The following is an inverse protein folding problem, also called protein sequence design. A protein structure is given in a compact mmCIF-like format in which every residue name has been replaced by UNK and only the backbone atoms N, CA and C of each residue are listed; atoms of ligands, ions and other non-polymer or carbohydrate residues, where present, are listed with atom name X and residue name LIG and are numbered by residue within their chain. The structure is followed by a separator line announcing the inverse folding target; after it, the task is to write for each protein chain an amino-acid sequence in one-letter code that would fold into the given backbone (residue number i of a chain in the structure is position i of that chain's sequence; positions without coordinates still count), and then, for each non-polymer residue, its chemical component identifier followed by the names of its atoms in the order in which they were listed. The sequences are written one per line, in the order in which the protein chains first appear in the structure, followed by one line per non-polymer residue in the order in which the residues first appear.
data_IF_994554326525
#
_entry.id   IF_994554326525
#
_cell.length_a   1.000
_cell.length_b   1.000
_cell.length_c   1.000
_cell.angle_alpha   90.00
_cell.angle_beta   90.00
_cell.angle_gamma   90.00
#
_symmetry.space_group_name_H-M   'P 1'
#
loop_
_entity.id
_entity.type
_entity.pdbx_description
1 polymer ?
2 non-polymer ?
3 water ?
#
# COMPACT_ATOMS: atom_id res chain seq x y z
N UNK A 21 -16.99 -0.40 26.53
CA UNK A 21 -16.58 0.65 25.55
C UNK A 21 -17.16 0.35 24.17
N UNK A 22 -17.44 1.39 23.38
CA UNK A 22 -17.99 1.16 22.03
C UNK A 22 -16.98 0.42 21.17
N UNK A 23 -17.44 -0.09 20.03
CA UNK A 23 -16.57 -0.81 19.10
C UNK A 23 -16.34 0.12 17.92
N UNK A 24 -15.13 0.68 17.83
CA UNK A 24 -14.77 1.59 16.76
C UNK A 24 -14.27 0.85 15.52
N UNK A 25 -14.67 1.34 14.36
CA UNK A 25 -14.25 0.74 13.11
C UNK A 25 -13.84 1.83 12.15
N UNK A 26 -12.57 1.80 11.73
CA UNK A 26 -12.07 2.79 10.80
C UNK A 26 -12.26 2.31 9.38
N UNK A 27 -12.73 3.19 8.51
CA UNK A 27 -12.96 2.84 7.12
C UNK A 27 -12.27 3.87 6.21
N UNK A 28 -11.36 3.39 5.38
CA UNK A 28 -10.64 4.31 4.51
C UNK A 28 -10.61 3.89 3.04
N UNK A 29 -9.99 4.71 2.20
CA UNK A 29 -9.92 4.47 0.77
C UNK A 29 -9.83 5.81 0.05
N UNK A 30 -9.51 5.80 -1.23
CA UNK A 30 -9.41 7.05 -1.96
C UNK A 30 -10.75 7.72 -2.17
N UNK A 31 -10.75 8.92 -2.76
CA UNK A 31 -11.97 9.64 -3.00
C UNK A 31 -12.96 8.84 -3.82
N UNK A 32 -14.24 8.95 -3.47
CA UNK A 32 -15.30 8.26 -4.19
C UNK A 32 -15.11 6.76 -4.35
N UNK A 33 -14.42 6.14 -3.41
CA UNK A 33 -14.20 4.72 -3.50
C UNK A 33 -15.40 3.94 -2.96
N UNK A 34 -16.32 4.64 -2.30
CA UNK A 34 -17.51 4.00 -1.75
C UNK A 34 -17.40 3.69 -0.27
N UNK A 35 -16.59 4.43 0.48
CA UNK A 35 -16.45 4.17 1.91
C UNK A 35 -17.76 4.33 2.66
N UNK A 36 -18.55 5.34 2.29
CA UNK A 36 -19.83 5.58 2.93
C UNK A 36 -20.80 4.44 2.69
N UNK A 37 -20.87 3.97 1.46
CA UNK A 37 -21.76 2.85 1.12
C UNK A 37 -21.39 1.63 1.94
N UNK A 38 -20.10 1.29 1.95
CA UNK A 38 -19.63 0.14 2.69
C UNK A 38 -20.07 0.26 4.15
N UNK A 39 -19.99 1.47 4.70
CA UNK A 39 -20.40 1.68 6.10
C UNK A 39 -21.90 1.45 6.27
N UNK A 40 -22.67 1.94 5.31
CA UNK A 40 -24.11 1.80 5.34
C UNK A 40 -24.45 0.32 5.20
N UNK A 41 -23.84 -0.33 4.23
CA UNK A 41 -24.08 -1.75 3.99
C UNK A 41 -23.76 -2.60 5.21
N UNK A 42 -22.72 -2.23 5.96
CA UNK A 42 -22.37 -2.98 7.15
C UNK A 42 -23.44 -2.80 8.21
N UNK A 43 -23.88 -1.55 8.40
CA UNK A 43 -24.91 -1.23 9.36
C UNK A 43 -26.18 -2.00 8.98
N UNK A 44 -26.49 -2.01 7.68
CA UNK A 44 -27.65 -2.69 7.14
C UNK A 44 -27.69 -4.18 7.50
N UNK A 45 -26.54 -4.84 7.44
CA UNK A 45 -26.42 -6.27 7.74
C UNK A 45 -26.30 -6.61 9.22
N UNK A 46 -25.95 -5.62 10.04
CA UNK A 46 -25.83 -5.86 11.48
C UNK A 46 -27.21 -5.89 12.12
N UNK A 55 -30.60 -5.88 20.18
CA UNK A 55 -30.03 -5.30 18.97
C UNK A 55 -28.87 -4.37 19.30
N UNK A 56 -27.98 -4.18 18.33
CA UNK A 56 -26.81 -3.32 18.53
C UNK A 56 -27.01 -1.95 17.90
N UNK A 57 -26.76 -0.90 18.69
CA UNK A 57 -26.90 0.47 18.22
C UNK A 57 -25.66 0.87 17.41
N UNK A 58 -25.88 1.50 16.25
CA UNK A 58 -24.78 1.88 15.38
C UNK A 58 -24.89 3.28 14.79
N UNK A 59 -23.74 3.92 14.56
CA UNK A 59 -23.70 5.26 13.97
C UNK A 59 -22.47 5.42 13.06
N UNK A 60 -22.64 6.20 12.00
CA UNK A 60 -21.56 6.40 11.05
C UNK A 60 -21.08 7.85 11.05
N UNK A 61 -19.85 8.07 11.48
CA UNK A 61 -19.28 9.42 11.49
C UNK A 61 -18.37 9.49 10.27
N UNK A 62 -18.16 10.69 9.73
CA UNK A 62 -17.29 10.82 8.59
C UNK A 62 -16.18 11.82 8.87
N UNK A 63 -14.97 11.48 8.46
CA UNK A 63 -13.82 12.35 8.68
C UNK A 63 -13.99 13.70 8.00
N UNK A 64 -14.65 13.76 6.85
CA UNK A 64 -14.80 15.04 6.17
C UNK A 64 -15.65 16.04 6.97
N UNK A 65 -16.20 15.60 8.09
CA UNK A 65 -16.99 16.49 8.94
C UNK A 65 -16.03 17.37 9.73
N UNK A 66 -14.76 16.97 9.78
CA UNK A 66 -13.76 17.70 10.53
C UNK A 66 -12.76 18.47 9.68
N UNK A 67 -13.19 18.92 8.51
CA UNK A 67 -12.30 19.71 7.68
C UNK A 67 -12.06 21.02 8.44
N UNK A 68 -10.80 21.43 8.53
CA UNK A 68 -10.42 22.65 9.23
C UNK A 68 -11.17 23.88 8.75
N UNK A 69 -11.28 24.87 9.62
CA UNK A 69 -11.92 26.13 9.28
C UNK A 69 -10.92 26.94 8.47
N UNK A 70 -11.25 27.20 7.20
CA UNK A 70 -10.36 27.94 6.30
C UNK A 70 -10.33 29.46 6.50
N UNK A 71 -9.22 30.08 6.08
CA UNK A 71 -9.05 31.52 6.16
C UNK A 71 -9.68 32.12 4.92
N UNK A 72 -9.69 33.44 4.82
CA UNK A 72 -10.25 34.10 3.64
C UNK A 72 -9.35 33.76 2.44
N UNK A 73 -8.05 33.75 2.70
CA UNK A 73 -7.06 33.45 1.67
C UNK A 73 -7.26 32.03 1.16
N UNK A 74 -7.19 31.06 2.07
CA UNK A 74 -7.37 29.65 1.73
C UNK A 74 -8.68 29.42 0.97
N UNK A 75 -9.78 29.87 1.56
CA UNK A 75 -11.09 29.71 0.93
C UNK A 75 -11.09 30.26 -0.51
N UNK A 76 -10.23 31.24 -0.77
CA UNK A 76 -10.15 31.82 -2.10
C UNK A 76 -9.54 30.79 -3.05
N UNK A 77 -8.54 30.07 -2.54
CA UNK A 77 -7.86 29.02 -3.32
C UNK A 77 -8.87 27.95 -3.69
N UNK A 78 -9.58 27.45 -2.68
CA UNK A 78 -10.59 26.41 -2.84
C UNK A 78 -11.57 26.67 -3.97
N UNK A 79 -11.97 27.92 -4.14
CA UNK A 79 -12.92 28.29 -5.18
C UNK A 79 -12.28 28.10 -6.56
N UNK A 80 -10.97 28.25 -6.60
CA UNK A 80 -10.21 28.09 -7.84
C UNK A 80 -9.66 26.66 -7.91
N UNK A 81 -10.06 25.82 -6.96
CA UNK A 81 -9.60 24.44 -6.92
C UNK A 81 -8.09 24.37 -6.70
N UNK A 82 -7.52 25.41 -6.12
CA UNK A 82 -6.10 25.46 -5.87
C UNK A 82 -5.75 25.21 -4.40
N UNK A 83 -6.61 24.50 -3.69
CA UNK A 83 -6.33 24.18 -2.29
C UNK A 83 -6.25 22.66 -2.14
N UNK A 84 -5.31 22.19 -1.33
CA UNK A 84 -5.13 20.76 -1.11
C UNK A 84 -5.99 20.21 0.02
N UNK A 85 -7.19 19.73 -0.30
CA UNK A 85 -8.09 19.17 0.71
C UNK A 85 -7.82 17.68 0.90
N UNK A 86 -6.72 17.21 0.34
CA UNK A 86 -6.35 15.81 0.43
C UNK A 86 -5.07 15.63 1.22
N UNK A 87 -4.64 16.69 1.88
CA UNK A 87 -3.43 16.63 2.68
C UNK A 87 -3.81 16.45 4.14
N UNK A 88 -3.07 15.61 4.87
CA UNK A 88 -3.36 15.37 6.29
C UNK A 88 -3.69 16.63 7.10
N UNK A 89 -3.07 17.75 6.74
CA UNK A 89 -3.29 19.02 7.44
C UNK A 89 -4.59 19.72 7.11
N UNK A 90 -5.27 19.27 6.06
CA UNK A 90 -6.53 19.87 5.69
C UNK A 90 -7.59 19.49 6.72
N UNK A 91 -7.27 18.52 7.58
CA UNK A 91 -8.21 18.06 8.61
C UNK A 91 -7.88 18.58 10.01
N UNK A 92 -8.91 18.75 10.83
CA UNK A 92 -8.75 19.25 12.19
C UNK A 92 -8.39 18.07 13.09
N UNK A 93 -7.37 17.32 12.70
CA UNK A 93 -6.92 16.14 13.43
C UNK A 93 -6.98 16.24 14.95
N UNK A 94 -6.78 17.44 15.47
CA UNK A 94 -6.82 17.66 16.92
C UNK A 94 -8.24 17.42 17.44
N UNK A 95 -9.20 18.02 16.75
CA UNK A 95 -10.60 17.89 17.11
C UNK A 95 -11.08 16.45 16.94
N UNK A 96 -10.58 15.79 15.90
CA UNK A 96 -10.91 14.41 15.60
C UNK A 96 -10.49 13.52 16.77
N UNK A 97 -9.24 13.69 17.21
CA UNK A 97 -8.73 12.88 18.30
C UNK A 97 -9.55 13.01 19.58
N UNK A 98 -9.94 14.24 19.89
CA UNK A 98 -10.73 14.52 21.09
C UNK A 98 -12.10 13.90 20.96
N UNK A 99 -12.79 14.23 19.86
CA UNK A 99 -14.12 13.71 19.62
C UNK A 99 -14.14 12.19 19.70
N UNK A 100 -13.24 11.54 18.96
CA UNK A 100 -13.17 10.09 18.96
C UNK A 100 -12.84 9.55 20.36
N UNK A 101 -11.94 10.22 21.06
CA UNK A 101 -11.56 9.79 22.40
C UNK A 101 -12.76 9.80 23.34
N UNK A 102 -13.51 10.90 23.36
CA UNK A 102 -14.69 10.99 24.20
C UNK A 102 -15.72 9.91 23.88
N UNK A 103 -15.88 9.59 22.60
CA UNK A 103 -16.82 8.55 22.19
C UNK A 103 -16.35 7.23 22.81
N UNK A 104 -15.05 7.00 22.73
CA UNK A 104 -14.45 5.81 23.30
C UNK A 104 -14.78 5.73 24.79
N UNK A 105 -14.94 6.90 25.39
CA UNK A 105 -15.27 7.01 26.81
C UNK A 105 -16.74 6.82 27.09
N UNK A 106 -17.53 6.64 26.03
CA UNK A 106 -18.95 6.45 26.20
C UNK A 106 -19.72 7.75 26.34
N UNK A 107 -19.00 8.85 26.34
CA UNK A 107 -19.65 10.15 26.46
C UNK A 107 -20.40 10.44 25.17
N UNK A 108 -21.37 11.34 25.24
CA UNK A 108 -22.11 11.71 24.05
C UNK A 108 -21.45 13.00 23.57
N UNK A 109 -21.22 13.11 22.26
CA UNK A 109 -20.54 14.27 21.73
C UNK A 109 -21.27 15.04 20.66
N UNK A 110 -20.68 16.19 20.32
CA UNK A 110 -21.19 17.08 19.30
C UNK A 110 -20.25 16.95 18.11
N UNK A 111 -20.78 17.10 16.91
CA UNK A 111 -19.97 16.96 15.70
C UNK A 111 -20.21 18.10 14.73
N UNK A 112 -19.14 18.65 14.17
CA UNK A 112 -19.29 19.75 13.21
C UNK A 112 -19.96 19.35 11.90
N UNK A 113 -20.47 20.33 11.18
CA UNK A 113 -21.14 20.11 9.91
C UNK A 113 -20.41 20.95 8.86
N UNK A 114 -19.91 20.29 7.81
CA UNK A 114 -19.16 21.00 6.78
C UNK A 114 -19.95 21.25 5.50
N UNK A 115 -19.85 22.47 4.98
CA UNK A 115 -20.55 22.81 3.74
C UNK A 115 -19.54 22.70 2.61
N UNK A 116 -19.79 21.77 1.69
CA UNK A 116 -18.87 21.55 0.58
C UNK A 116 -19.00 22.54 -0.57
N UNK A 117 -20.09 23.30 -0.59
CA UNK A 117 -20.29 24.27 -1.65
C UNK A 117 -19.61 25.59 -1.29
N UNK A 118 -19.52 25.86 0.01
CA UNK A 118 -18.90 27.08 0.50
C UNK A 118 -17.51 26.88 1.12
N UNK A 119 -17.09 25.63 1.26
CA UNK A 119 -15.79 25.32 1.86
C UNK A 119 -15.72 25.86 3.27
N UNK A 120 -16.85 25.82 3.97
CA UNK A 120 -16.87 26.35 5.31
C UNK A 120 -17.62 25.52 6.34
N UNK A 121 -17.09 25.53 7.57
CA UNK A 121 -17.66 24.82 8.69
C UNK A 121 -18.95 25.54 9.03
N UNK A 122 -20.07 24.83 9.00
CA UNK A 122 -21.34 25.45 9.32
C UNK A 122 -21.44 25.75 10.81
N UNK A 123 -22.36 26.65 11.17
CA UNK A 123 -22.54 27.04 12.56
C UNK A 123 -23.19 25.91 13.35
N UNK A 124 -24.18 25.26 12.75
CA UNK A 124 -24.88 24.16 13.40
C UNK A 124 -23.93 23.05 13.81
N UNK A 125 -24.41 22.15 14.64
CA UNK A 125 -23.61 21.04 15.11
C UNK A 125 -24.55 19.87 15.37
N UNK A 126 -24.08 18.65 15.15
CA UNK A 126 -24.92 17.48 15.35
C UNK A 126 -24.59 16.68 16.62
N UNK A 127 -25.64 16.27 17.32
CA UNK A 127 -25.50 15.49 18.55
C UNK A 127 -25.43 14.02 18.23
N UNK A 128 -24.52 13.31 18.88
CA UNK A 128 -24.36 11.87 18.66
C UNK A 128 -24.27 11.19 20.01
N UNK A 129 -25.33 10.50 20.39
CA UNK A 129 -25.33 9.82 21.68
C UNK A 129 -24.58 8.51 21.57
N UNK A 130 -24.22 7.91 22.72
CA UNK A 130 -23.49 6.64 22.79
C UNK A 130 -24.01 5.58 21.83
N UNK A 131 -23.17 4.62 21.48
CA UNK A 131 -23.56 3.55 20.56
C UNK A 131 -22.67 2.35 20.83
N UNK A 132 -23.06 1.19 20.32
CA UNK A 132 -22.25 -0.01 20.54
C UNK A 132 -21.17 -0.13 19.48
N UNK A 133 -21.47 0.36 18.28
CA UNK A 133 -20.54 0.31 17.18
C UNK A 133 -20.47 1.67 16.52
N UNK A 134 -19.24 2.13 16.26
CA UNK A 134 -19.03 3.43 15.64
C UNK A 134 -18.12 3.31 14.44
N UNK A 135 -18.62 3.65 13.26
CA UNK A 135 -17.84 3.58 12.04
C UNK A 135 -17.31 4.98 11.70
N UNK A 136 -16.01 5.10 11.45
CA UNK A 136 -15.43 6.39 11.09
C UNK A 136 -14.79 6.22 9.73
N UNK A 137 -15.31 6.93 8.73
CA UNK A 137 -14.81 6.81 7.37
C UNK A 137 -14.25 8.08 6.78
N UNK A 138 -13.14 7.94 6.07
CA UNK A 138 -12.51 9.10 5.46
C UNK A 138 -11.21 8.76 4.75
N UNK A 139 -10.87 9.58 3.75
CA UNK A 139 -9.66 9.35 2.97
C UNK A 139 -8.37 9.22 3.76
N UNK A 140 -8.31 9.81 4.96
CA UNK A 140 -7.09 9.73 5.77
C UNK A 140 -7.31 9.33 7.23
N UNK A 141 -8.29 8.46 7.45
CA UNK A 141 -8.61 8.03 8.80
C UNK A 141 -7.53 7.18 9.48
N UNK A 142 -6.59 6.62 8.71
CA UNK A 142 -5.53 5.78 9.28
C UNK A 142 -4.17 6.48 9.32
N UNK A 143 -4.10 7.69 8.78
CA UNK A 143 -2.85 8.43 8.73
C UNK A 143 -2.19 8.63 10.09
N UNK A 144 -2.86 9.36 10.97
CA UNK A 144 -2.35 9.60 12.31
C UNK A 144 -2.37 8.31 13.14
N UNK A 145 -1.25 7.97 13.75
CA UNK A 145 -1.19 6.75 14.56
C UNK A 145 -2.03 6.87 15.83
N UNK A 146 -2.17 8.09 16.34
CA UNK A 146 -2.95 8.30 17.55
C UNK A 146 -4.38 7.85 17.27
N UNK A 147 -4.97 8.42 16.22
CA UNK A 147 -6.33 8.07 15.82
C UNK A 147 -6.42 6.61 15.42
N UNK A 148 -5.47 6.19 14.58
CA UNK A 148 -5.41 4.82 14.10
C UNK A 148 -5.51 3.76 15.20
N UNK A 149 -4.94 4.05 16.37
CA UNK A 149 -4.96 3.11 17.49
C UNK A 149 -6.26 3.08 18.28
N UNK A 150 -7.19 3.94 17.90
CA UNK A 150 -8.48 4.03 18.57
C UNK A 150 -9.45 3.03 17.94
N UNK A 151 -9.10 2.55 16.74
CA UNK A 151 -9.91 1.61 15.99
C UNK A 151 -9.66 0.14 16.29
N UNK A 152 -10.70 -0.58 16.73
CA UNK A 152 -10.57 -2.01 17.02
C UNK A 152 -10.52 -2.79 15.72
N UNK A 153 -10.87 -2.13 14.62
CA UNK A 153 -10.88 -2.75 13.31
C UNK A 153 -10.77 -1.70 12.21
N UNK A 154 -9.96 -1.99 11.19
CA UNK A 154 -9.74 -1.07 10.09
C UNK A 154 -9.95 -1.72 8.74
N UNK A 155 -10.76 -1.09 7.89
CA UNK A 155 -11.06 -1.61 6.55
C UNK A 155 -10.60 -0.62 5.49
N UNK A 156 -10.11 -1.12 4.36
CA UNK A 156 -9.70 -0.22 3.29
C UNK A 156 -10.49 -0.60 2.03
N UNK A 157 -11.16 0.37 1.44
CA UNK A 157 -11.97 0.15 0.25
C UNK A 157 -11.13 0.40 -1.00
N UNK A 158 -10.97 -0.62 -1.84
CA UNK A 158 -10.17 -0.47 -3.05
C UNK A 158 -11.01 -0.45 -4.32
N UNK A 159 -10.98 0.66 -5.06
CA UNK A 159 -11.75 0.75 -6.28
C UNK A 159 -10.88 1.28 -7.42
N UNK A 160 -11.13 0.79 -8.62
CA UNK A 160 -10.35 1.25 -9.77
C UNK A 160 -10.36 2.77 -9.80
N UNK A 161 -9.23 3.37 -10.18
CA UNK A 161 -9.11 4.81 -10.25
C UNK A 161 -10.06 5.50 -11.24
N UNK A 162 -10.21 4.98 -12.46
CA UNK A 162 -11.13 5.64 -13.39
C UNK A 162 -12.58 5.55 -12.90
N UNK A 163 -12.90 4.51 -12.14
CA UNK A 163 -14.24 4.35 -11.59
C UNK A 163 -14.43 5.43 -10.52
N UNK A 164 -13.38 5.65 -9.74
CA UNK A 164 -13.42 6.63 -8.68
C UNK A 164 -13.52 8.04 -9.25
N UNK A 165 -12.66 8.36 -10.21
CA UNK A 165 -12.69 9.69 -10.81
C UNK A 165 -14.10 10.00 -11.33
N UNK A 166 -14.65 9.06 -12.08
CA UNK A 166 -15.98 9.20 -12.64
C UNK A 166 -17.01 9.62 -11.61
N UNK A 167 -16.93 9.02 -10.44
CA UNK A 167 -17.89 9.34 -9.38
C UNK A 167 -17.59 10.69 -8.75
N UNK A 168 -16.32 10.96 -8.52
CA UNK A 168 -15.91 12.23 -7.95
C UNK A 168 -16.48 13.34 -8.83
N UNK A 169 -16.38 13.16 -10.15
CA UNK A 169 -16.89 14.16 -11.10
C UNK A 169 -18.41 14.37 -11.05
N UNK A 170 -19.18 13.28 -11.03
CA UNK A 170 -20.63 13.42 -10.99
C UNK A 170 -21.08 13.98 -9.65
N UNK A 171 -20.44 13.52 -8.59
CA UNK A 171 -20.78 13.98 -7.25
C UNK A 171 -20.44 15.45 -7.10
N UNK A 172 -19.24 15.84 -7.54
CA UNK A 172 -18.82 17.23 -7.39
C UNK A 172 -19.72 18.21 -8.16
N UNK A 173 -20.05 17.87 -9.40
CA UNK A 173 -20.90 18.72 -10.22
C UNK A 173 -22.30 18.79 -9.60
N UNK A 174 -22.82 17.62 -9.26
CA UNK A 174 -24.14 17.50 -8.68
C UNK A 174 -24.28 18.07 -7.26
N UNK A 175 -23.91 17.27 -6.29
CA UNK A 175 -24.00 17.62 -4.87
C UNK A 175 -23.17 18.78 -4.33
N UNK A 176 -22.04 19.10 -4.95
CA UNK A 176 -21.19 20.15 -4.40
C UNK A 176 -21.00 21.39 -5.27
N UNK A 177 -21.87 21.55 -6.27
CA UNK A 177 -21.82 22.70 -7.16
C UNK A 177 -20.45 23.16 -7.62
N UNK A 178 -19.82 22.40 -8.51
CA UNK A 178 -18.51 22.76 -9.02
C UNK A 178 -18.46 22.56 -10.53
N UNK A 179 -17.42 23.08 -11.17
CA UNK A 179 -17.27 22.98 -12.63
C UNK A 179 -16.41 21.81 -13.07
N UNK A 180 -16.72 21.26 -14.25
CA UNK A 180 -15.98 20.13 -14.79
C UNK A 180 -14.49 20.42 -14.79
N UNK A 181 -14.09 21.52 -15.42
CA UNK A 181 -12.68 21.85 -15.48
C UNK A 181 -12.02 22.09 -14.13
N UNK A 182 -12.77 22.60 -13.17
CA UNK A 182 -12.22 22.84 -11.84
C UNK A 182 -11.90 21.50 -11.16
N UNK A 183 -12.85 20.58 -11.28
CA UNK A 183 -12.72 19.25 -10.70
C UNK A 183 -11.51 18.47 -11.23
N UNK A 184 -11.37 18.37 -12.55
CA UNK A 184 -10.26 17.65 -13.15
C UNK A 184 -8.92 18.27 -12.78
N UNK A 185 -8.86 19.59 -12.75
CA UNK A 185 -7.64 20.30 -12.38
C UNK A 185 -7.25 20.01 -10.93
N UNK A 186 -8.23 20.06 -10.03
CA UNK A 186 -7.98 19.81 -8.62
C UNK A 186 -7.56 18.36 -8.45
N UNK A 187 -8.24 17.46 -9.14
CA UNK A 187 -7.96 16.04 -9.06
C UNK A 187 -6.53 15.77 -9.52
N UNK A 188 -6.20 16.23 -10.71
CA UNK A 188 -4.87 16.02 -11.28
C UNK A 188 -3.74 16.73 -10.54
N UNK A 189 -4.05 17.83 -9.85
CA UNK A 189 -3.03 18.58 -9.13
C UNK A 189 -2.88 18.18 -7.66
N UNK A 190 -3.99 17.86 -7.00
CA UNK A 190 -3.94 17.48 -5.58
C UNK A 190 -4.44 16.09 -5.20
N UNK A 191 -5.65 15.73 -5.60
CA UNK A 191 -6.21 14.45 -5.21
C UNK A 191 -5.36 13.23 -5.54
N UNK A 192 -5.07 13.01 -6.83
CA UNK A 192 -4.26 11.86 -7.24
C UNK A 192 -2.88 11.84 -6.56
N UNK A 193 -2.12 12.96 -6.61
CA UNK A 193 -0.80 12.94 -5.97
C UNK A 193 -0.87 12.69 -4.47
N UNK A 194 -1.87 13.28 -3.81
CA UNK A 194 -2.04 13.10 -2.37
C UNK A 194 -2.43 11.66 -2.05
N UNK A 195 -3.21 11.06 -2.93
CA UNK A 195 -3.67 9.69 -2.74
C UNK A 195 -2.48 8.74 -2.70
N UNK A 196 -1.58 8.89 -3.67
CA UNK A 196 -0.40 8.05 -3.76
C UNK A 196 0.58 8.32 -2.62
N UNK A 197 0.62 9.56 -2.14
CA UNK A 197 1.53 9.90 -1.06
C UNK A 197 1.03 9.72 0.36
N UNK A 198 -0.24 10.03 0.63
CA UNK A 198 -0.76 9.89 1.98
C UNK A 198 -1.80 8.80 2.21
N UNK A 199 -2.72 8.65 1.27
CA UNK A 199 -3.80 7.67 1.37
C UNK A 199 -3.37 6.20 1.18
N UNK A 200 -3.01 5.86 -0.06
CA UNK A 200 -2.57 4.50 -0.42
C UNK A 200 -1.63 3.87 0.61
N UNK A 201 -0.60 4.60 1.04
CA UNK A 201 0.30 4.01 2.03
C UNK A 201 -0.40 3.45 3.26
N UNK A 202 -1.50 4.09 3.68
CA UNK A 202 -2.23 3.63 4.88
C UNK A 202 -2.94 2.28 4.69
N UNK A 203 -3.03 1.80 3.47
CA UNK A 203 -3.67 0.52 3.22
C UNK A 203 -2.94 -0.59 3.99
N UNK A 204 -1.63 -0.44 4.18
CA UNK A 204 -0.86 -1.46 4.90
C UNK A 204 -1.37 -1.68 6.33
N UNK A 205 -2.25 -0.80 6.81
CA UNK A 205 -2.79 -0.93 8.16
C UNK A 205 -4.12 -1.66 8.23
N UNK A 206 -4.82 -1.74 7.11
CA UNK A 206 -6.12 -2.37 7.10
C UNK A 206 -6.08 -3.83 7.55
N UNK A 207 -7.13 -4.24 8.27
CA UNK A 207 -7.27 -5.61 8.74
C UNK A 207 -7.97 -6.36 7.62
N UNK A 208 -8.68 -5.62 6.77
CA UNK A 208 -9.39 -6.20 5.65
C UNK A 208 -9.42 -5.19 4.52
N UNK A 209 -8.97 -5.59 3.35
CA UNK A 209 -8.97 -4.73 2.17
C UNK A 209 -10.17 -5.21 1.38
N UNK A 210 -11.00 -4.29 0.94
CA UNK A 210 -12.21 -4.67 0.21
C UNK A 210 -12.22 -4.26 -1.24
N UNK A 211 -11.79 -5.16 -2.13
CA UNK A 211 -11.80 -4.80 -3.56
C UNK A 211 -13.24 -4.65 -4.05
N UNK A 212 -13.47 -3.76 -5.00
CA UNK A 212 -14.80 -3.51 -5.57
C UNK A 212 -15.81 -2.82 -4.61
N UNK A 213 -15.35 -2.48 -3.40
CA UNK A 213 -16.21 -1.79 -2.45
C UNK A 213 -17.50 -2.47 -2.00
N UNK A 214 -18.54 -1.65 -1.86
CA UNK A 214 -19.85 -2.11 -1.41
C UNK A 214 -20.42 -3.27 -2.22
N UNK A 215 -20.01 -3.38 -3.48
CA UNK A 215 -20.50 -4.46 -4.32
C UNK A 215 -20.00 -5.83 -3.89
N UNK A 216 -18.95 -5.85 -3.08
CA UNK A 216 -18.35 -7.07 -2.58
C UNK A 216 -19.10 -7.55 -1.34
N UNK A 217 -20.33 -8.03 -1.53
CA UNK A 217 -21.16 -8.50 -0.43
C UNK A 217 -20.54 -9.64 0.37
N UNK A 218 -19.71 -10.45 -0.28
CA UNK A 218 -19.06 -11.56 0.41
C UNK A 218 -18.06 -11.06 1.44
N UNK A 219 -17.26 -10.07 1.06
CA UNK A 219 -16.28 -9.51 1.96
C UNK A 219 -16.98 -8.83 3.12
N UNK A 220 -18.02 -8.06 2.79
CA UNK A 220 -18.79 -7.35 3.80
C UNK A 220 -19.52 -8.31 4.74
N UNK A 221 -20.00 -9.42 4.20
CA UNK A 221 -20.70 -10.41 5.02
C UNK A 221 -19.75 -11.01 6.06
N UNK A 222 -18.54 -11.33 5.63
CA UNK A 222 -17.56 -11.89 6.55
C UNK A 222 -17.28 -10.89 7.65
N UNK A 223 -17.27 -9.62 7.26
CA UNK A 223 -16.98 -8.55 8.20
C UNK A 223 -18.10 -8.40 9.24
N UNK A 224 -19.34 -8.24 8.80
CA UNK A 224 -20.41 -8.08 9.78
C UNK A 224 -20.51 -9.31 10.68
N UNK A 225 -20.17 -10.47 10.13
CA UNK A 225 -20.21 -11.71 10.90
C UNK A 225 -19.12 -11.66 11.97
N UNK A 226 -17.98 -11.11 11.59
CA UNK A 226 -16.85 -10.98 12.51
C UNK A 226 -17.18 -9.99 13.63
N UNK A 227 -17.84 -8.90 13.27
CA UNK A 227 -18.24 -7.88 14.22
C UNK A 227 -19.23 -8.46 15.22
N UNK A 228 -20.19 -9.24 14.72
CA UNK A 228 -21.20 -9.86 15.57
C UNK A 228 -20.57 -10.79 16.59
N UNK A 229 -19.62 -11.61 16.13
CA UNK A 229 -18.92 -12.55 17.00
C UNK A 229 -18.14 -11.88 18.12
N UNK A 230 -17.54 -10.72 17.82
CA UNK A 230 -16.79 -10.00 18.84
C UNK A 230 -17.74 -9.40 19.85
N UNK A 231 -18.94 -9.04 19.41
CA UNK A 231 -19.95 -8.45 20.28
C UNK A 231 -20.71 -9.52 21.06
N UNK A 232 -20.20 -10.76 21.00
CA UNK A 232 -20.80 -11.88 21.70
C UNK A 232 -19.73 -12.75 22.37
N UNK B 21 31.14 5.53 -7.14
CA UNK B 21 29.68 5.54 -6.74
C UNK B 21 28.85 4.50 -7.51
N UNK B 22 28.38 3.46 -6.82
CA UNK B 22 27.57 2.41 -7.45
C UNK B 22 26.23 2.84 -8.05
N UNK B 23 25.90 2.21 -9.17
CA UNK B 23 24.66 2.48 -9.89
C UNK B 23 23.63 1.44 -9.47
N UNK B 24 22.64 1.88 -8.69
CA UNK B 24 21.58 1.02 -8.16
C UNK B 24 20.38 0.82 -9.07
N UNK B 25 20.09 -0.43 -9.38
CA UNK B 25 18.94 -0.74 -10.21
C UNK B 25 17.92 -1.58 -9.43
N UNK B 26 16.70 -1.05 -9.28
CA UNK B 26 15.66 -1.78 -8.59
C UNK B 26 14.81 -2.61 -9.54
N UNK B 27 14.62 -3.87 -9.21
CA UNK B 27 13.82 -4.76 -10.07
C UNK B 27 12.64 -5.37 -9.33
N UNK B 28 11.44 -5.20 -9.85
CA UNK B 28 10.29 -5.77 -9.19
C UNK B 28 9.38 -6.59 -10.11
N UNK B 29 8.30 -7.10 -9.53
CA UNK B 29 7.38 -7.93 -10.28
C UNK B 29 6.80 -8.93 -9.29
N UNK B 30 5.75 -9.64 -9.71
CA UNK B 30 5.14 -10.61 -8.83
C UNK B 30 6.02 -11.80 -8.54
N UNK B 31 5.53 -12.69 -7.66
CA UNK B 31 6.26 -13.90 -7.31
C UNK B 31 6.51 -14.70 -8.58
N UNK B 32 7.71 -15.27 -8.69
CA UNK B 32 8.09 -16.09 -9.83
C UNK B 32 8.00 -15.43 -11.21
N UNK B 33 8.03 -14.10 -11.25
CA UNK B 33 7.95 -13.41 -12.54
C UNK B 33 9.24 -13.55 -13.36
N UNK B 34 10.35 -13.79 -12.68
CA UNK B 34 11.61 -13.93 -13.38
C UNK B 34 12.56 -12.79 -13.05
N UNK B 35 12.37 -12.20 -11.87
CA UNK B 35 13.20 -11.09 -11.44
C UNK B 35 14.66 -11.48 -11.33
N UNK B 36 14.91 -12.65 -10.75
CA UNK B 36 16.29 -13.13 -10.56
C UNK B 36 16.95 -13.40 -11.91
N UNK B 37 16.19 -13.99 -12.84
CA UNK B 37 16.73 -14.27 -14.16
C UNK B 37 17.08 -12.99 -14.89
N UNK B 38 16.19 -12.01 -14.81
CA UNK B 38 16.42 -10.74 -15.47
C UNK B 38 17.71 -10.13 -14.95
N UNK B 39 17.91 -10.20 -13.64
CA UNK B 39 19.14 -9.65 -13.07
C UNK B 39 20.35 -10.40 -13.62
N UNK B 40 20.30 -11.71 -13.54
CA UNK B 40 21.40 -12.54 -14.03
C UNK B 40 21.68 -12.23 -15.50
N UNK B 41 20.62 -12.16 -16.31
CA UNK B 41 20.77 -11.88 -17.73
C UNK B 41 21.50 -10.56 -17.96
N UNK B 42 21.22 -9.57 -17.12
CA UNK B 42 21.86 -8.27 -17.25
C UNK B 42 23.35 -8.40 -16.91
N UNK B 43 23.67 -9.22 -15.90
CA UNK B 43 25.06 -9.42 -15.50
C UNK B 43 25.79 -10.08 -16.66
N UNK B 44 25.22 -11.17 -17.15
CA UNK B 44 25.78 -11.92 -18.26
C UNK B 44 26.07 -11.02 -19.45
N UNK B 45 25.05 -10.29 -19.92
CA UNK B 45 25.17 -9.40 -21.07
C UNK B 45 26.17 -8.27 -20.91
N UNK B 46 26.23 -7.68 -19.72
CA UNK B 46 27.18 -6.59 -19.47
C UNK B 46 28.60 -7.09 -19.65
N UNK B 47 28.83 -8.34 -19.29
CA UNK B 47 30.16 -8.93 -19.41
C UNK B 47 30.52 -9.48 -20.78
N UNK B 48 29.77 -9.12 -21.81
CA UNK B 48 30.06 -9.58 -23.17
C UNK B 48 30.57 -8.47 -24.08
N UNK B 53 39.59 -4.85 -19.76
CA UNK B 53 40.43 -4.04 -18.89
C UNK B 53 39.54 -3.03 -18.16
N UNK B 54 38.26 -3.03 -18.54
CA UNK B 54 37.29 -2.13 -17.94
C UNK B 54 35.97 -2.87 -17.64
N UNK B 55 36.04 -4.18 -17.42
CA UNK B 55 34.85 -4.97 -17.12
C UNK B 55 34.27 -4.49 -15.77
N UNK B 56 33.00 -4.13 -15.76
CA UNK B 56 32.36 -3.64 -14.54
C UNK B 56 32.05 -4.73 -13.51
N UNK B 57 32.14 -4.36 -12.24
CA UNK B 57 31.83 -5.25 -11.13
C UNK B 57 30.33 -5.09 -10.84
N UNK B 58 29.60 -6.20 -10.87
CA UNK B 58 28.15 -6.18 -10.65
C UNK B 58 27.73 -7.08 -9.50
N UNK B 59 26.73 -6.64 -8.73
CA UNK B 59 26.23 -7.42 -7.59
C UNK B 59 24.71 -7.54 -7.66
N UNK B 60 24.18 -8.62 -7.10
CA UNK B 60 22.75 -8.84 -7.07
C UNK B 60 22.27 -9.05 -5.64
N UNK B 61 21.30 -8.23 -5.22
CA UNK B 61 20.74 -8.30 -3.88
C UNK B 61 19.26 -8.67 -3.91
N UNK B 62 18.83 -9.53 -2.99
CA UNK B 62 17.43 -9.93 -2.92
C UNK B 62 16.74 -9.22 -1.76
N UNK B 63 15.52 -8.76 -2.00
CA UNK B 63 14.80 -8.07 -0.93
C UNK B 63 14.41 -9.11 0.10
N UNK B 64 14.17 -10.34 -0.37
CA UNK B 64 13.78 -11.42 0.53
C UNK B 64 14.85 -11.77 1.55
N UNK B 65 16.06 -11.27 1.37
CA UNK B 65 17.12 -11.53 2.36
C UNK B 65 16.78 -10.77 3.64
N UNK B 66 15.89 -9.79 3.52
CA UNK B 66 15.51 -8.95 4.65
C UNK B 66 14.17 -9.26 5.31
N UNK B 67 13.69 -10.49 5.20
CA UNK B 67 12.43 -10.85 5.85
C UNK B 67 12.65 -10.75 7.35
N UNK B 68 11.59 -10.41 8.08
CA UNK B 68 11.69 -10.28 9.52
C UNK B 68 11.81 -11.64 10.17
N UNK B 69 12.30 -11.66 11.41
CA UNK B 69 12.43 -12.90 12.16
C UNK B 69 11.09 -13.11 12.84
N UNK B 70 10.34 -14.10 12.38
CA UNK B 70 9.03 -14.39 12.93
C UNK B 70 9.10 -14.78 14.40
N UNK B 71 7.95 -14.74 15.06
CA UNK B 71 7.87 -15.15 16.46
C UNK B 71 7.39 -16.61 16.42
N UNK B 72 7.36 -17.26 17.56
CA UNK B 72 6.92 -18.66 17.62
C UNK B 72 5.56 -18.82 16.92
N UNK B 73 4.60 -17.99 17.34
CA UNK B 73 3.25 -18.02 16.78
C UNK B 73 3.25 -17.84 15.26
N UNK B 74 3.99 -16.84 14.79
CA UNK B 74 4.09 -16.55 13.36
C UNK B 74 4.67 -17.73 12.58
N UNK B 75 5.74 -18.30 13.11
CA UNK B 75 6.39 -19.44 12.48
C UNK B 75 5.44 -20.63 12.37
N UNK B 76 4.62 -20.80 13.41
CA UNK B 76 3.64 -21.89 13.44
C UNK B 76 2.70 -21.76 12.26
N UNK B 77 2.06 -20.59 12.15
CA UNK B 77 1.14 -20.33 11.06
C UNK B 77 1.84 -20.38 9.70
N UNK B 78 3.11 -20.03 9.69
CA UNK B 78 3.89 -20.07 8.46
C UNK B 78 3.99 -21.49 7.92
N UNK B 79 4.24 -22.44 8.81
CA UNK B 79 4.37 -23.85 8.42
C UNK B 79 3.08 -24.39 7.80
N UNK B 80 1.95 -23.83 8.22
CA UNK B 80 0.65 -24.24 7.70
C UNK B 80 0.28 -23.44 6.45
N UNK B 81 1.11 -22.45 6.11
CA UNK B 81 0.87 -21.62 4.95
C UNK B 81 -0.17 -20.55 5.24
N UNK B 82 -0.30 -20.22 6.53
CA UNK B 82 -1.27 -19.23 6.96
C UNK B 82 -0.64 -17.90 7.37
N UNK B 83 0.59 -17.65 6.92
CA UNK B 83 1.23 -16.39 7.22
C UNK B 83 1.34 -15.59 5.94
N UNK B 84 1.23 -14.28 6.06
CA UNK B 84 1.30 -13.42 4.89
C UNK B 84 2.71 -12.88 4.66
N UNK B 85 3.43 -13.48 3.72
CA UNK B 85 4.78 -13.06 3.41
C UNK B 85 4.84 -12.10 2.23
N UNK B 86 3.67 -11.62 1.82
CA UNK B 86 3.60 -10.70 0.70
C UNK B 86 3.12 -9.33 1.13
N UNK B 87 3.04 -9.12 2.44
CA UNK B 87 2.58 -7.86 3.00
C UNK B 87 3.77 -6.97 3.37
N UNK B 88 3.68 -5.66 3.08
CA UNK B 88 4.79 -4.76 3.40
C UNK B 88 5.41 -5.02 4.78
N UNK B 89 4.57 -5.32 5.76
CA UNK B 89 5.04 -5.58 7.12
C UNK B 89 5.94 -6.80 7.24
N UNK B 90 5.90 -7.71 6.27
CA UNK B 90 6.73 -8.91 6.33
C UNK B 90 8.23 -8.64 6.16
N UNK B 91 8.58 -7.46 5.66
CA UNK B 91 9.98 -7.13 5.47
C UNK B 91 10.47 -6.09 6.47
N UNK B 92 11.79 -6.00 6.63
CA UNK B 92 12.41 -5.06 7.55
C UNK B 92 12.82 -3.85 6.70
N UNK B 93 11.83 -3.07 6.26
CA UNK B 93 12.08 -1.92 5.41
C UNK B 93 13.08 -0.95 6.02
N UNK B 94 13.13 -0.88 7.36
CA UNK B 94 14.06 0.02 8.02
C UNK B 94 15.47 -0.47 7.71
N UNK B 95 15.68 -1.77 7.85
CA UNK B 95 16.97 -2.37 7.57
C UNK B 95 17.33 -2.26 6.10
N UNK B 96 16.34 -2.41 5.23
CA UNK B 96 16.56 -2.32 3.79
C UNK B 96 17.01 -0.92 3.40
N UNK B 97 16.30 0.09 3.87
CA UNK B 97 16.63 1.48 3.54
C UNK B 97 18.07 1.79 3.95
N UNK B 98 18.38 1.48 5.21
CA UNK B 98 19.71 1.73 5.75
C UNK B 98 20.81 1.04 4.94
N UNK B 99 20.60 -0.25 4.66
CA UNK B 99 21.58 -1.00 3.89
C UNK B 99 21.76 -0.45 2.49
N UNK B 100 20.66 -0.18 1.80
CA UNK B 100 20.72 0.33 0.45
C UNK B 100 21.39 1.71 0.39
N UNK B 101 21.16 2.52 1.41
CA UNK B 101 21.76 3.86 1.47
C UNK B 101 23.27 3.81 1.61
N UNK B 102 23.75 2.89 2.44
CA UNK B 102 25.18 2.74 2.66
C UNK B 102 25.89 2.28 1.39
N UNK B 103 25.24 1.38 0.64
CA UNK B 103 25.83 0.90 -0.61
C UNK B 103 25.81 2.05 -1.62
N UNK B 104 24.79 2.89 -1.54
CA UNK B 104 24.67 4.05 -2.42
C UNK B 104 25.87 4.97 -2.19
N UNK B 105 26.32 5.02 -0.94
CA UNK B 105 27.43 5.86 -0.54
C UNK B 105 28.80 5.20 -0.79
N UNK B 106 28.79 3.99 -1.31
CA UNK B 106 30.04 3.30 -1.59
C UNK B 106 30.60 2.48 -0.44
N UNK B 107 29.89 2.42 0.68
CA UNK B 107 30.36 1.65 1.83
C UNK B 107 30.08 0.18 1.56
N UNK B 108 30.80 -0.71 2.23
CA UNK B 108 30.54 -2.14 2.04
C UNK B 108 29.64 -2.53 3.21
N UNK B 109 28.76 -3.51 3.02
CA UNK B 109 27.81 -3.87 4.07
C UNK B 109 27.61 -5.33 4.40
N UNK B 110 26.89 -5.56 5.51
CA UNK B 110 26.54 -6.90 6.00
C UNK B 110 25.09 -7.18 5.64
N UNK B 111 24.82 -8.35 5.05
CA UNK B 111 23.47 -8.73 4.64
C UNK B 111 23.09 -10.11 5.18
N UNK B 112 21.97 -10.19 5.91
CA UNK B 112 21.50 -11.45 6.49
C UNK B 112 21.11 -12.51 5.47
N UNK B 113 20.96 -13.74 5.95
CA UNK B 113 20.60 -14.86 5.10
C UNK B 113 19.29 -15.45 5.64
N UNK B 114 18.32 -15.65 4.73
CA UNK B 114 17.02 -16.17 5.13
C UNK B 114 16.77 -17.59 4.64
N UNK B 115 16.33 -18.46 5.56
CA UNK B 115 16.04 -19.85 5.23
C UNK B 115 14.55 -20.01 4.90
N UNK B 116 14.26 -20.37 3.65
CA UNK B 116 12.88 -20.53 3.21
C UNK B 116 12.23 -21.83 3.63
N UNK B 117 13.04 -22.82 3.95
CA UNK B 117 12.47 -24.09 4.38
C UNK B 117 11.98 -23.96 5.81
N UNK B 118 12.69 -23.19 6.62
CA UNK B 118 12.33 -23.00 8.02
C UNK B 118 11.82 -21.61 8.35
N UNK B 119 11.58 -20.80 7.32
CA UNK B 119 11.09 -19.43 7.53
C UNK B 119 11.90 -18.74 8.62
N UNK B 120 13.22 -18.88 8.56
CA UNK B 120 14.07 -18.29 9.59
C UNK B 120 15.27 -17.54 9.05
N UNK B 121 15.80 -16.64 9.88
CA UNK B 121 16.98 -15.86 9.53
C UNK B 121 18.17 -16.56 10.16
N UNK B 122 19.11 -17.03 9.33
CA UNK B 122 20.29 -17.72 9.83
C UNK B 122 21.17 -16.80 10.66
N UNK B 123 22.18 -17.37 11.32
CA UNK B 123 23.10 -16.58 12.13
C UNK B 123 24.14 -16.01 11.18
N UNK B 124 24.44 -16.80 10.15
CA UNK B 124 25.40 -16.44 9.13
C UNK B 124 25.05 -15.11 8.46
N UNK B 125 26.04 -14.24 8.28
CA UNK B 125 25.83 -12.95 7.64
C UNK B 125 26.84 -12.70 6.54
N UNK B 126 26.36 -12.53 5.31
CA UNK B 126 27.22 -12.30 4.15
C UNK B 126 27.69 -10.86 3.96
N UNK B 127 28.94 -10.70 3.54
CA UNK B 127 29.51 -9.38 3.30
C UNK B 127 29.36 -9.04 1.83
N UNK B 128 28.90 -7.82 1.59
CA UNK B 128 28.70 -7.35 0.22
C UNK B 128 29.49 -6.05 0.03
N UNK B 129 30.42 -6.08 -0.93
CA UNK B 129 31.25 -4.90 -1.22
C UNK B 129 30.63 -4.11 -2.37
N UNK B 130 30.89 -2.80 -2.44
CA UNK B 130 30.37 -1.91 -3.47
C UNK B 130 30.73 -2.43 -4.87
N UNK B 131 29.91 -2.10 -5.87
CA UNK B 131 30.16 -2.55 -7.23
C UNK B 131 29.77 -1.45 -8.20
N UNK B 132 30.16 -1.61 -9.46
CA UNK B 132 29.83 -0.63 -10.47
C UNK B 132 28.32 -0.53 -10.58
N UNK B 133 27.67 -1.68 -10.48
CA UNK B 133 26.24 -1.80 -10.58
C UNK B 133 25.71 -2.68 -9.45
N UNK B 134 24.58 -2.28 -8.88
CA UNK B 134 23.99 -3.06 -7.81
C UNK B 134 22.52 -3.28 -8.17
N UNK B 135 22.15 -4.54 -8.39
CA UNK B 135 20.80 -4.89 -8.72
C UNK B 135 20.09 -5.39 -7.47
N UNK B 136 18.96 -4.77 -7.14
CA UNK B 136 18.18 -5.15 -5.97
C UNK B 136 16.81 -5.61 -6.49
N UNK B 137 16.43 -6.84 -6.19
CA UNK B 137 15.16 -7.38 -6.67
C UNK B 137 14.24 -7.88 -5.55
N UNK B 138 12.94 -7.63 -5.71
CA UNK B 138 11.97 -8.06 -4.71
C UNK B 138 10.56 -7.71 -5.15
N UNK B 139 9.59 -8.49 -4.67
CA UNK B 139 8.19 -8.26 -5.05
C UNK B 139 7.66 -6.90 -4.62
N UNK B 140 8.30 -6.29 -3.64
CA UNK B 140 7.86 -4.99 -3.15
C UNK B 140 8.98 -3.96 -3.19
N UNK B 141 9.95 -4.17 -4.07
CA UNK B 141 11.09 -3.26 -4.16
C UNK B 141 10.72 -1.78 -4.35
N UNK B 142 9.61 -1.50 -5.01
CA UNK B 142 9.21 -0.13 -5.26
C UNK B 142 8.16 0.40 -4.28
N UNK B 143 7.72 -0.45 -3.37
CA UNK B 143 6.70 -0.05 -2.41
C UNK B 143 7.02 1.20 -1.59
N UNK B 144 8.12 1.18 -0.87
CA UNK B 144 8.53 2.32 -0.05
C UNK B 144 9.07 3.41 -0.93
N UNK B 145 8.58 4.63 -0.73
CA UNK B 145 9.02 5.75 -1.54
C UNK B 145 10.48 6.14 -1.26
N UNK B 146 10.89 6.10 0.00
CA UNK B 146 12.27 6.46 0.33
C UNK B 146 13.25 5.53 -0.38
N UNK B 147 12.89 4.25 -0.45
CA UNK B 147 13.72 3.25 -1.11
C UNK B 147 13.68 3.48 -2.62
N UNK B 148 12.48 3.50 -3.16
CA UNK B 148 12.22 3.71 -4.58
C UNK B 148 13.10 4.81 -5.19
N UNK B 149 13.30 5.89 -4.45
CA UNK B 149 14.09 7.03 -4.91
C UNK B 149 15.59 6.77 -5.01
N UNK B 150 16.05 5.79 -4.25
CA UNK B 150 17.46 5.40 -4.25
C UNK B 150 17.88 4.74 -5.56
N UNK B 151 16.94 4.16 -6.30
CA UNK B 151 17.24 3.47 -7.55
C UNK B 151 17.36 4.43 -8.74
N UNK B 152 18.47 4.35 -9.47
CA UNK B 152 18.65 5.22 -10.62
C UNK B 152 17.97 4.65 -11.86
N UNK B 153 17.50 3.42 -11.76
CA UNK B 153 16.75 2.78 -12.83
C UNK B 153 15.85 1.74 -12.16
N UNK B 154 14.63 1.62 -12.67
CA UNK B 154 13.69 0.68 -12.09
C UNK B 154 13.01 -0.14 -13.19
N UNK B 155 13.06 -1.47 -13.00
CA UNK B 155 12.47 -2.41 -13.96
C UNK B 155 11.34 -3.23 -13.34
N UNK B 156 10.24 -3.40 -14.06
CA UNK B 156 9.15 -4.20 -13.54
C UNK B 156 8.98 -5.38 -14.48
N UNK B 157 9.12 -6.59 -13.94
CA UNK B 157 9.00 -7.80 -14.72
C UNK B 157 7.53 -8.20 -14.76
N UNK B 158 6.96 -8.22 -15.95
CA UNK B 158 5.55 -8.53 -16.09
C UNK B 158 5.27 -9.86 -16.77
N UNK B 159 5.16 -10.93 -15.97
CA UNK B 159 4.91 -12.25 -16.52
C UNK B 159 3.50 -12.75 -16.25
N UNK B 160 2.95 -13.52 -17.20
CA UNK B 160 1.60 -14.07 -17.09
C UNK B 160 1.33 -14.71 -15.73
N UNK B 161 0.16 -14.44 -15.17
CA UNK B 161 -0.23 -14.96 -13.86
C UNK B 161 -0.15 -16.48 -13.69
N UNK B 162 -0.63 -17.23 -14.69
CA UNK B 162 -0.60 -18.68 -14.61
C UNK B 162 0.82 -19.21 -14.76
N UNK B 163 1.59 -18.56 -15.62
CA UNK B 163 2.98 -18.96 -15.81
C UNK B 163 3.72 -18.82 -14.49
N UNK B 164 3.49 -17.72 -13.79
CA UNK B 164 4.14 -17.49 -12.52
C UNK B 164 3.75 -18.52 -11.46
N UNK B 165 2.45 -18.83 -11.33
CA UNK B 165 2.00 -19.79 -10.33
C UNK B 165 2.62 -21.17 -10.59
N UNK B 166 2.70 -21.54 -11.87
CA UNK B 166 3.28 -22.82 -12.24
C UNK B 166 4.70 -22.93 -11.67
N UNK B 167 5.47 -21.86 -11.84
CA UNK B 167 6.83 -21.83 -11.34
C UNK B 167 6.89 -21.81 -9.83
N UNK B 168 6.02 -21.00 -9.23
CA UNK B 168 5.95 -20.86 -7.79
C UNK B 168 5.74 -22.23 -7.14
N UNK B 169 4.86 -23.02 -7.76
CA UNK B 169 4.55 -24.36 -7.27
C UNK B 169 5.72 -25.32 -7.35
N UNK B 170 6.41 -25.34 -8.49
CA UNK B 170 7.56 -26.24 -8.67
C UNK B 170 8.74 -25.79 -7.83
N UNK B 171 9.00 -24.50 -7.82
CA UNK B 171 10.09 -23.98 -7.02
C UNK B 171 9.87 -24.26 -5.53
N UNK B 172 8.67 -23.94 -5.03
CA UNK B 172 8.33 -24.14 -3.62
C UNK B 172 8.48 -25.61 -3.20
N UNK B 173 8.00 -26.52 -4.04
CA UNK B 173 8.05 -27.95 -3.76
C UNK B 173 9.48 -28.52 -3.72
N UNK B 174 10.31 -28.12 -4.66
CA UNK B 174 11.67 -28.62 -4.76
C UNK B 174 12.78 -27.81 -4.09
N UNK B 175 12.46 -26.62 -3.57
CA UNK B 175 13.52 -25.83 -2.96
C UNK B 175 13.19 -25.26 -1.60
N UNK B 176 11.91 -25.02 -1.35
CA UNK B 176 11.50 -24.43 -0.09
C UNK B 176 10.74 -25.42 0.76
N UNK B 177 10.76 -26.67 0.30
CA UNK B 177 10.12 -27.77 1.00
C UNK B 177 8.67 -27.53 1.40
N UNK B 178 7.83 -27.26 0.41
CA UNK B 178 6.42 -27.03 0.64
C UNK B 178 5.62 -28.09 -0.13
N UNK B 179 4.38 -28.31 0.28
CA UNK B 179 3.54 -29.28 -0.41
C UNK B 179 2.44 -28.58 -1.21
N UNK B 180 2.06 -29.19 -2.32
CA UNK B 180 1.06 -28.65 -3.24
C UNK B 180 -0.15 -27.97 -2.61
N UNK B 181 -0.72 -28.56 -1.57
CA UNK B 181 -1.89 -27.99 -0.90
C UNK B 181 -1.59 -26.71 -0.13
N UNK B 182 -0.51 -26.70 0.65
CA UNK B 182 -0.13 -25.52 1.43
C UNK B 182 0.28 -24.38 0.50
N UNK B 183 0.76 -24.72 -0.69
CA UNK B 183 1.17 -23.71 -1.65
C UNK B 183 -0.07 -23.05 -2.24
N UNK B 184 -0.93 -23.85 -2.85
CA UNK B 184 -2.14 -23.29 -3.45
C UNK B 184 -3.03 -22.57 -2.45
N UNK B 185 -2.95 -22.94 -1.17
CA UNK B 185 -3.77 -22.28 -0.16
C UNK B 185 -3.18 -20.92 0.18
N UNK B 186 -1.86 -20.87 0.26
CA UNK B 186 -1.13 -19.64 0.57
C UNK B 186 -1.27 -18.68 -0.61
N UNK B 187 -1.23 -19.22 -1.82
CA UNK B 187 -1.31 -18.39 -3.01
C UNK B 187 -2.63 -17.65 -3.11
N UNK B 188 -3.72 -18.41 -3.06
CA UNK B 188 -5.05 -17.83 -3.15
C UNK B 188 -5.35 -16.91 -1.97
N UNK B 189 -4.95 -17.31 -0.77
CA UNK B 189 -5.23 -16.49 0.39
C UNK B 189 -4.41 -15.22 0.54
N UNK B 190 -3.11 -15.32 0.36
CA UNK B 190 -2.27 -14.14 0.53
C UNK B 190 -1.56 -13.55 -0.68
N UNK B 191 -0.76 -14.36 -1.36
CA UNK B 191 0.02 -13.90 -2.51
C UNK B 191 -0.71 -13.15 -3.62
N UNK B 192 -1.76 -13.75 -4.20
CA UNK B 192 -2.51 -13.10 -5.26
C UNK B 192 -3.11 -11.78 -4.80
N UNK B 193 -3.88 -11.81 -3.71
CA UNK B 193 -4.48 -10.56 -3.23
C UNK B 193 -3.39 -9.50 -3.03
N UNK B 194 -2.33 -9.86 -2.29
CA UNK B 194 -1.21 -8.95 -2.00
C UNK B 194 -0.55 -8.39 -3.24
N UNK B 195 -0.47 -9.19 -4.29
CA UNK B 195 0.14 -8.76 -5.54
C UNK B 195 -0.68 -7.63 -6.13
N UNK B 196 -2.00 -7.75 -6.02
CA UNK B 196 -2.88 -6.74 -6.55
C UNK B 196 -2.96 -5.52 -5.63
N UNK B 197 -2.87 -5.74 -4.33
CA UNK B 197 -3.00 -4.65 -3.38
C UNK B 197 -1.75 -3.83 -3.11
N UNK B 198 -0.58 -4.45 -3.21
CA UNK B 198 0.64 -3.73 -2.95
C UNK B 198 1.64 -3.71 -4.09
N UNK B 199 1.91 -4.88 -4.67
CA UNK B 199 2.90 -4.95 -5.75
C UNK B 199 2.48 -4.25 -7.05
N UNK B 200 1.39 -4.69 -7.65
CA UNK B 200 0.93 -4.10 -8.90
C UNK B 200 0.93 -2.57 -8.95
N UNK B 201 0.45 -1.90 -7.89
CA UNK B 201 0.44 -0.44 -7.93
C UNK B 201 1.81 0.21 -8.20
N UNK B 202 2.87 -0.31 -7.59
CA UNK B 202 4.21 0.26 -7.77
C UNK B 202 4.73 0.17 -9.20
N UNK B 203 4.01 -0.56 -10.03
CA UNK B 203 4.41 -0.75 -11.42
C UNK B 203 4.56 0.58 -12.19
N UNK B 204 3.72 1.56 -11.88
CA UNK B 204 3.75 2.85 -12.57
C UNK B 204 5.06 3.63 -12.37
N UNK B 205 5.81 3.27 -11.33
CA UNK B 205 7.05 3.96 -11.04
C UNK B 205 8.26 3.47 -11.83
N UNK B 206 8.10 2.39 -12.58
CA UNK B 206 9.23 1.87 -13.34
C UNK B 206 9.60 2.71 -14.55
N UNK B 207 10.85 2.55 -14.98
CA UNK B 207 11.35 3.25 -16.17
C UNK B 207 10.93 2.40 -17.34
N UNK B 208 10.98 1.08 -17.13
CA UNK B 208 10.62 0.12 -18.16
C UNK B 208 9.95 -1.10 -17.53
N UNK B 209 8.89 -1.59 -18.18
CA UNK B 209 8.17 -2.77 -17.73
C UNK B 209 8.47 -3.82 -18.78
N UNK B 210 9.04 -4.93 -18.34
CA UNK B 210 9.41 -6.02 -19.24
C UNK B 210 8.37 -7.12 -19.35
N UNK B 211 7.60 -7.12 -20.44
CA UNK B 211 6.60 -8.17 -20.59
C UNK B 211 7.33 -9.47 -20.89
N UNK B 212 6.85 -10.57 -20.28
CA UNK B 212 7.43 -11.90 -20.47
C UNK B 212 8.82 -12.13 -19.82
N UNK B 213 9.20 -11.28 -18.88
CA UNK B 213 10.47 -11.45 -18.21
C UNK B 213 11.71 -11.77 -19.03
N UNK B 214 12.55 -12.63 -18.48
CA UNK B 214 13.82 -13.03 -19.09
C UNK B 214 13.73 -13.41 -20.57
N UNK B 215 12.63 -14.03 -20.98
CA UNK B 215 12.51 -14.43 -22.37
C UNK B 215 12.58 -13.23 -23.33
N UNK B 216 12.16 -12.06 -22.85
CA UNK B 216 12.17 -10.85 -23.68
C UNK B 216 13.59 -10.33 -23.87
N UNK B 217 14.29 -10.86 -24.86
CA UNK B 217 15.67 -10.44 -25.09
C UNK B 217 15.79 -9.04 -25.67
N UNK B 218 14.77 -8.58 -26.39
CA UNK B 218 14.81 -7.25 -26.98
C UNK B 218 14.84 -6.16 -25.90
N UNK B 219 13.95 -6.28 -24.92
CA UNK B 219 13.90 -5.31 -23.84
C UNK B 219 15.17 -5.40 -23.00
N UNK B 220 15.59 -6.62 -22.67
CA UNK B 220 16.79 -6.75 -21.86
C UNK B 220 18.01 -6.19 -22.55
N UNK B 221 18.07 -6.29 -23.87
CA UNK B 221 19.22 -5.75 -24.59
C UNK B 221 19.23 -4.22 -24.60
N UNK B 222 18.05 -3.60 -24.63
CA UNK B 222 17.95 -2.15 -24.61
C UNK B 222 18.39 -1.63 -23.25
N UNK B 223 18.02 -2.37 -22.20
CA UNK B 223 18.35 -1.99 -20.84
C UNK B 223 19.86 -2.07 -20.60
N UNK B 224 20.50 -3.14 -21.05
CA UNK B 224 21.94 -3.28 -20.87
C UNK B 224 22.65 -2.17 -21.62
N UNK B 225 22.20 -1.93 -22.84
CA UNK B 225 22.78 -0.89 -23.68
C UNK B 225 22.76 0.41 -22.89
N UNK B 226 21.58 0.75 -22.39
CA UNK B 226 21.37 1.96 -21.62
C UNK B 226 22.26 2.05 -20.37
N UNK B 227 22.45 0.93 -19.68
CA UNK B 227 23.28 0.91 -18.49
C UNK B 227 24.73 1.18 -18.89
N UNK B 228 25.15 0.57 -19.99
CA UNK B 228 26.51 0.76 -20.49
C UNK B 228 26.72 2.20 -20.94
N UNK B 229 25.72 2.79 -21.60
CA UNK B 229 25.82 4.17 -22.05
C UNK B 229 26.03 5.13 -20.88
N UNK B 230 25.28 4.93 -19.80
CA UNK B 230 25.41 5.79 -18.63
C UNK B 230 26.74 5.57 -17.92
N UNK B 231 27.10 4.29 -17.75
CA UNK B 231 28.34 3.95 -17.07
C UNK B 231 29.59 4.50 -17.77
N UNK B 232 29.58 4.54 -19.09
CA UNK B 232 30.73 5.05 -19.82
C UNK B 232 30.48 6.44 -20.37
N UNK B 233 30.36 7.41 -19.45
CA UNK B 233 30.12 8.78 -19.84
C UNK B 233 28.66 9.03 -20.16
#
# INVERSE_FOLDING_TARGET
PGMAGDSEQTLQNHQQPNGGEPFLIGVSGGTASGKSSVCAKIVQLLGQNEVDYRQKQVVILSQDSFYRVLTSEQKAKALKGQFNFDHPDAFDNELILKTLKEITEGKTVQIPVYDFVSHSRKEETVTVYPADVVLFEGILAFYSQEVRDLFQMKLFVDTDADTRLSRRVLRDISERGRDLEQILSQYITFVKPAFEEFCLPTKKYADVIIPRGADNLVAINLIVQHIQDILNGGPSKRQTNGCLNGYTPSRK
PGMAGDSEQTLQNHQQPNGGEPFLIGVSGGTASGKSSVCAKIVQLLGQNEVDYRQKQVVILSQDSFYRVLTSEQKAKALKGQFNFDHPDAFDNELILKTLKEITEGKTVQIPVYDFVSHSRKEETVTVYPADVVLFEGILAFYSQEVRDLFQMKLFVDTDADTRLSRRVLRDISERGRDLEQILSQYITFVKPAFEEFCLPTKKYADVIIPRGADNLVAINLIVQHIQDILNGGPSKRQTNGCLNGYTPSRK
#
